data_IF_583779341988
#
_entry.id   IF_583779341988
#
_cell.length_a   1.000
_cell.length_b   1.000
_cell.length_c   1.000
_cell.angle_alpha   90.00
_cell.angle_beta   90.00
_cell.angle_gamma   90.00
#
_symmetry.space_group_name_H-M   'P 1'
#
loop_
_entity.id
_entity.type
_entity.pdbx_description
1 polymer ?
#
# COMPACT_ATOMS: atom_id res chain seq x y z
N UNK A 1 17.91 -12.31 6.45
CA UNK A 1 17.06 -11.85 5.03
C UNK A 1 16.49 -11.24 4.83
N UNK A 2 16.49 -9.78 4.91
CA UNK A 2 15.51 -9.05 5.11
C UNK A 2 14.52 -9.03 3.48
N UNK A 3 12.92 -9.09 3.73
CA UNK A 3 12.43 -9.62 2.25
C UNK A 3 11.98 -7.56 2.05
N UNK A 4 12.57 -7.73 0.42
CA UNK A 4 12.33 -6.49 -0.07
C UNK A 4 10.41 -6.02 0.00
N UNK A 5 9.99 -4.51 0.07
CA UNK A 5 8.71 -4.42 0.01
C UNK A 5 7.77 -4.82 -1.05
N UNK A 6 7.04 -5.25 -0.47
CA UNK A 6 5.97 -6.15 -1.70
C UNK A 6 5.58 -4.93 -2.86
N UNK A 7 5.62 -3.15 -3.25
CA UNK A 7 5.61 -2.35 -3.64
C UNK A 7 6.75 -2.03 -4.31
N UNK A 8 8.21 -3.17 -4.26
CA UNK A 8 8.96 -3.14 -5.60
C UNK A 8 10.27 -2.43 -4.58
N UNK A 9 9.80 -1.82 -3.63
CA UNK A 9 11.23 -1.15 -3.37
C UNK A 9 11.78 -2.36 -2.72
N UNK A 10 13.66 -1.52 -2.70
CA UNK A 10 14.04 -2.32 -2.01
C UNK A 10 14.75 -2.48 -0.57
N UNK A 11 13.95 -1.92 -0.01
CA UNK A 11 13.96 -1.50 1.57
C UNK A 11 13.01 -2.41 2.26
N UNK A 12 13.26 -3.24 3.56
CA UNK A 12 12.49 -3.87 4.12
C UNK A 12 11.25 -2.96 4.33
N UNK A 13 10.52 -3.96 4.10
CA UNK A 13 8.84 -3.72 4.84
C UNK A 13 8.34 -3.17 5.52
N UNK A 14 8.89 -3.18 6.91
CA UNK A 14 9.24 -1.99 7.96
C UNK A 14 9.22 -0.98 7.57
N UNK A 15 10.38 -0.48 7.34
CA UNK A 15 11.17 0.70 6.56
C UNK A 15 10.50 1.21 5.46
N UNK A 16 9.97 0.49 4.80
CA UNK A 16 8.76 1.26 3.54
C UNK A 16 7.66 0.88 3.46
N UNK A 17 6.22 0.39 3.06
CA UNK A 17 5.08 0.68 3.52
C UNK A 17 4.66 0.08 4.87
N UNK A 18 4.99 -0.91 5.66
CA UNK A 18 4.91 -1.14 6.98
C UNK A 18 4.77 0.07 7.99
N UNK A 19 5.68 1.06 7.38
CA UNK A 19 6.01 2.66 8.91
C UNK A 19 4.26 3.05 8.42
N UNK A 20 3.87 3.12 7.16
CA UNK A 20 2.31 3.75 6.77
C UNK A 20 1.37 2.89 7.20
N UNK A 21 1.54 1.36 6.95
CA UNK A 21 0.39 0.44 7.64
C UNK A 21 -0.32 0.75 9.36
N UNK A 22 1.25 0.08 10.21
CA UNK A 22 0.86 0.03 11.66
C UNK A 22 2.54 0.91 12.32
N UNK A 23 3.24 1.59 11.52
CA UNK A 23 4.50 1.92 12.20
C UNK A 23 4.32 3.61 12.68
N UNK A 24 5.23 4.16 12.55
CA UNK A 24 5.32 5.45 13.32
C UNK A 24 4.43 6.64 12.15
N UNK A 25 4.34 6.38 10.84
CA UNK A 25 3.80 7.36 10.37
C UNK A 25 2.57 6.62 10.01
N UNK A 26 1.89 6.24 10.23
CA UNK A 26 0.18 5.62 10.41
C UNK A 26 -0.43 6.48 9.54
N UNK A 27 -0.68 5.99 8.20
CA UNK A 27 -2.01 6.83 7.51
C UNK A 27 -1.24 8.31 6.70
N UNK A 28 0.01 8.44 7.34
CA UNK A 28 0.94 9.48 6.70
C UNK A 28 1.49 9.52 5.56
N UNK A 29 1.27 9.01 4.56
CA UNK A 29 2.25 8.72 3.15
C UNK A 29 1.89 10.06 2.80
N UNK A 30 3.33 10.95 2.29
CA UNK A 30 3.82 11.71 2.12
C UNK A 30 3.31 12.50 1.27
N UNK A 31 3.22 11.80 -0.25
CA UNK A 31 3.20 12.25 -1.17
C UNK A 31 1.96 11.34 -1.72
N UNK A 32 1.34 11.23 -3.05
CA UNK A 32 0.86 10.13 -4.07
C UNK A 32 0.87 9.44 -4.64
N UNK A 33 2.36 9.36 -4.83
CA UNK A 33 3.65 7.77 -5.09
C UNK A 33 3.87 6.81 -3.75
N UNK A 34 4.19 7.75 -2.89
CA UNK A 34 4.42 6.71 -1.33
C UNK A 34 2.55 6.47 -1.35
N UNK A 35 1.71 6.75 -0.94
CA UNK A 35 -0.03 6.32 -0.73
C UNK A 35 -0.17 5.50 -1.40
N UNK A 36 0.26 5.38 -2.99
CA UNK A 36 0.10 4.31 -4.29
C UNK A 36 0.80 2.86 -3.83
N UNK A 37 1.65 3.31 -4.03
CA UNK A 37 3.00 2.09 -3.29
C UNK A 37 2.30 1.22 -1.76
N UNK A 38 2.21 2.78 -1.01
CA UNK A 38 1.32 1.90 0.22
C UNK A 38 -0.11 1.03 0.11
N UNK A 39 -0.65 1.34 -0.58
CA UNK A 39 -2.03 0.62 -1.13
C UNK A 39 -2.09 -0.56 -2.11
N UNK A 40 -0.88 -0.23 -2.88
CA UNK A 40 -0.52 -1.94 -3.36
C UNK A 40 0.11 -2.56 -2.10
N UNK A 41 1.08 -2.23 -1.57
CA UNK A 41 1.61 -3.41 -0.51
C UNK A 41 0.13 -3.78 0.57
N UNK A 42 -0.67 -3.04 0.67
CA UNK A 42 -1.43 -3.59 1.45
C UNK A 42 -2.91 -3.97 1.01
N UNK A 43 -2.61 -4.34 -0.68
CA UNK A 43 -3.79 -4.87 -1.57
C UNK A 43 -3.37 -6.61 -1.27
N UNK A 44 -1.79 -6.78 -1.75
CA UNK A 44 -0.68 -7.88 -1.74
C UNK A 44 -1.15 -8.22 -0.39
N UNK A 45 -1.26 -7.45 1.06
CA UNK A 45 -1.07 -8.17 2.49
C UNK A 45 -2.32 -8.51 2.98
N UNK A 46 -3.75 -8.26 1.92
CA UNK A 46 -5.12 -8.04 2.56
C UNK A 46 -5.45 -7.63 3.72
N UNK A 47 -4.66 -6.17 3.68
CA UNK A 47 -4.90 -4.79 4.59
C UNK A 47 -5.66 -4.01 4.47
N UNK A 48 -6.86 -4.43 4.43
CA UNK A 48 -8.59 -3.94 3.31
C UNK A 48 -8.96 -2.69 4.62
N UNK A 49 -8.19 -2.55 6.10
CA UNK A 49 -8.77 -1.62 6.63
C UNK A 49 -7.79 -0.75 6.40
N UNK A 50 -6.69 -0.51 5.94
CA UNK A 50 -5.73 0.72 5.53
C UNK A 50 -6.38 1.07 4.12
N UNK A 51 -6.68 0.18 3.74
CA UNK A 51 -7.17 0.70 2.28
C UNK A 51 -8.35 1.39 2.19
N UNK A 52 -9.16 1.40 3.48
CA UNK A 52 -10.61 1.86 3.38
C UNK A 52 -10.43 3.28 3.85
N UNK A 53 -9.18 3.10 5.27
CA UNK A 53 -9.00 4.50 5.62
C UNK A 53 -8.03 5.70 4.59
N UNK A 54 -7.42 4.85 3.77
CA UNK A 54 -6.82 6.19 2.69
C UNK A 54 -7.52 5.99 1.49
N UNK A 55 -8.67 5.92 1.34
CA UNK A 55 -9.57 6.04 0.58
C UNK A 55 -10.26 7.10 0.89
N UNK A 56 -10.60 8.41 -0.49
CA UNK A 56 -11.60 9.63 -0.68
C UNK A 56 -12.76 9.18 -0.14
N UNK A 57 -13.14 9.60 1.37
CA UNK A 57 -14.77 9.54 1.38
C UNK A 57 -15.56 9.17 0.29
N UNK A 58 -15.51 10.17 -0.62
CA UNK A 58 -16.87 10.34 -1.80
C UNK A 58 -16.75 9.20 -2.82
N UNK A 59 -15.62 8.50 -2.53
CA UNK A 59 -15.25 7.00 -3.02
C UNK A 59 -15.01 5.87 -2.82
N UNK A 60 -15.43 6.13 -1.55
CA UNK A 60 -15.10 4.58 -0.89
C UNK A 60 -16.16 3.76 -0.71
N UNK A 61 -15.55 2.36 -0.96
CA UNK A 61 -16.64 1.52 -0.66
C UNK A 61 -17.17 1.42 0.73
N UNK A 62 -18.19 0.95 0.90
CA UNK A 62 -18.44 0.72 2.43
C UNK A 62 -17.11 -0.62 2.60
N UNK A 63 -17.21 -1.68 2.24
CA UNK A 63 -16.32 -2.90 2.75
C UNK A 63 -15.75 -3.25 1.44
N UNK A 64 -14.32 -3.72 1.58
CA UNK A 64 -13.61 -4.29 0.23
C UNK A 64 -13.56 -5.77 0.94
N UNK A 65 -13.78 -7.04 -0.23
CA UNK A 65 -13.59 -8.39 -0.12
C UNK A 65 -12.10 -8.60 -0.08
N UNK A 66 -11.56 -9.51 0.69
CA UNK A 66 -10.46 -9.93 0.98
C UNK A 66 -9.65 -10.60 -0.46
N UNK A 67 -8.69 -10.65 -0.85
CA UNK A 67 -7.84 -11.53 -1.96
C UNK A 67 -8.57 -12.53 -1.88
N UNK A 68 -9.04 -13.34 -3.24
CA UNK A 68 -9.45 -14.33 -3.86
C UNK A 68 -8.50 -15.27 -3.50
N UNK A 69 -8.86 -16.69 -3.79
CA UNK A 69 -8.18 -17.70 -3.15
C UNK A 69 -7.17 -17.83 -4.74
N UNK A 70 -6.11 -17.86 -4.72
CA UNK A 70 -5.01 -18.01 -6.02
C UNK A 70 -4.92 -17.47 -6.66
N UNK A 71 -5.59 -15.66 -6.27
CA UNK A 71 -4.94 -14.37 -6.37
C UNK A 71 -3.25 -14.26 -6.14
N UNK A 72 -2.52 -13.86 -7.43
CA UNK A 72 -1.12 -13.58 -7.09
C UNK A 72 -0.86 -12.33 -7.79
N UNK A 73 -0.54 -11.11 -6.45
CA UNK A 73 0.72 -9.72 -6.98
C UNK A 73 1.72 -10.00 -7.88
N UNK A 74 1.72 -9.75 -8.60
CA UNK A 74 3.12 -9.98 -9.68
C UNK A 74 4.06 -8.66 -8.81
N UNK A 75 3.87 -7.77 -8.78
CA UNK A 75 4.74 -5.88 -8.84
C UNK A 75 3.93 -5.20 -9.22
N UNK A 76 4.85 -4.17 -8.89
CA UNK A 76 4.08 -2.66 -9.10
C UNK A 76 5.45 -1.96 -9.56
N UNK A 77 5.10 -1.22 -10.98
CA UNK A 77 5.96 -0.34 -11.45
C UNK A 77 5.11 1.24 -12.22
N UNK A 78 5.40 1.74 -11.01
CA UNK A 78 5.32 3.47 -11.31
C UNK A 78 6.30 3.82 -12.83
N UNK A 79 5.27 4.48 -13.09
CA UNK A 79 5.96 4.93 -14.64
C UNK A 79 5.82 6.89 -14.69
N UNK A 80 5.21 7.44 -14.05
CA UNK A 80 5.72 8.65 -13.32
C UNK A 80 4.73 9.52 -11.93
N UNK A 81 5.15 10.13 -11.49
CA UNK A 81 4.57 10.74 -10.37
C UNK A 81 5.14 12.14 -10.64
N UNK A 82 4.11 13.21 -10.67
CA UNK A 82 4.43 14.74 -10.38
C UNK A 82 4.35 15.41 -8.93
N UNK A 83 5.27 16.08 -8.19
CA UNK A 83 5.35 16.54 -7.13
C UNK A 83 4.98 18.44 -7.34
N UNK A 84 3.81 18.55 -6.90
CA UNK A 84 3.02 20.05 -7.24
C UNK A 84 4.61 20.93 -6.37
#
# INVERSE_FOLDING_TARGET
MTTACDCGAPQPYAACCGRYHAGPQHLLAPDAEALMRSRYSAFVRDLTDYLLATWHASTRPPALEPNPEGLRWLGLEVRQHRVQ
#
